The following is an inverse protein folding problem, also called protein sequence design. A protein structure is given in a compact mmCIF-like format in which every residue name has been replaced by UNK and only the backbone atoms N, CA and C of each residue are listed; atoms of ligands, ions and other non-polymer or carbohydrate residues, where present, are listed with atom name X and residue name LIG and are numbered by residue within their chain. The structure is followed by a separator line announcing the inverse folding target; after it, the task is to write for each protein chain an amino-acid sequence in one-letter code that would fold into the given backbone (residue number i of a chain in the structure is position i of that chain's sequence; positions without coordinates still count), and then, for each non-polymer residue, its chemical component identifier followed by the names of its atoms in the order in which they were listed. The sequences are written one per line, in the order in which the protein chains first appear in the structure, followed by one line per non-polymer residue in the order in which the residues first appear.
data_IF_855498963657
#
_entry.id   IF_855498963657
#
_cell.length_a   1.000
_cell.length_b   1.000
_cell.length_c   1.000
_cell.angle_alpha   90.00
_cell.angle_beta   90.00
_cell.angle_gamma   90.00
#
_symmetry.space_group_name_H-M   'P 1'
#
loop_
_entity.id
_entity.type
_entity.pdbx_description
1 polymer ?
#
# COMPACT_ATOMS: atom_id res chain seq x y z
N UNK A 1 64.79 -19.37 -5.89
CA UNK A 1 63.73 -18.24 -6.62
C UNK A 1 62.61 -19.10 -7.12
N UNK A 2 62.85 -20.14 -6.83
CA UNK A 2 61.16 -20.91 -7.28
C UNK A 2 60.37 -21.02 -6.39
N UNK A 3 60.52 -20.78 -5.24
CA UNK A 3 59.65 -21.16 -4.06
C UNK A 3 58.89 -19.51 -3.96
N UNK A 4 59.28 -18.61 -4.55
CA UNK A 4 58.19 -17.19 -4.53
C UNK A 4 57.51 -17.19 -5.77
N UNK A 5 57.93 -17.72 -6.78
CA UNK A 5 56.39 -17.37 -7.83
C UNK A 5 55.24 -18.44 -7.63
N UNK A 6 55.68 -20.07 -7.07
CA UNK A 6 54.06 -20.56 -6.54
C UNK A 6 53.31 -19.66 -5.83
N UNK A 7 53.88 -18.64 -4.66
CA UNK A 7 53.10 -18.21 -3.89
C UNK A 7 52.29 -16.87 -4.30
N UNK A 8 53.09 -16.20 -5.49
CA UNK A 8 52.03 -15.49 -6.15
C UNK A 8 51.32 -15.75 -7.25
N UNK A 9 51.27 -16.87 -8.12
CA UNK A 9 50.56 -17.37 -8.87
C UNK A 9 49.34 -17.93 -7.96
N UNK A 10 49.51 -19.21 -6.45
CA UNK A 10 48.09 -19.12 -5.64
C UNK A 10 47.49 -18.03 -5.30
N UNK A 11 47.91 -17.06 -5.04
CA UNK A 11 47.17 -15.62 -4.54
C UNK A 11 46.71 -15.04 -5.59
N UNK A 12 46.83 -15.42 -6.75
CA UNK A 12 46.09 -14.24 -7.95
C UNK A 12 45.19 -15.61 -8.15
N UNK A 13 45.45 -16.45 -8.95
CA UNK A 13 43.90 -17.51 -9.19
C UNK A 13 43.27 -17.50 -7.91
N UNK A 14 43.33 -17.17 -6.38
CA UNK A 14 42.27 -16.70 -5.27
C UNK A 14 41.81 -15.72 -5.38
N UNK A 15 42.50 -14.86 -5.38
CA UNK A 15 41.97 -13.51 -6.06
C UNK A 15 41.09 -13.27 -7.34
N UNK A 16 41.41 -14.02 -7.97
CA UNK A 16 40.04 -14.22 -9.25
C UNK A 16 39.28 -14.85 -8.93
N UNK A 17 39.01 -16.15 -7.99
CA UNK A 17 37.97 -16.87 -7.88
C UNK A 17 37.02 -15.85 -6.84
N UNK A 18 37.87 -15.16 -6.24
CA UNK A 18 37.11 -14.27 -4.74
C UNK A 18 36.05 -13.08 -5.42
N UNK A 19 37.10 -12.47 -6.76
CA UNK A 19 35.80 -11.43 -7.44
C UNK A 19 34.93 -12.21 -8.19
N UNK A 20 34.92 -13.49 -8.55
CA UNK A 20 33.84 -13.99 -9.43
C UNK A 20 32.72 -14.03 -8.35
N UNK A 21 33.22 -14.93 -7.38
CA UNK A 21 32.15 -14.96 -6.02
C UNK A 21 31.47 -13.58 -5.54
N UNK A 22 32.57 -12.57 -6.02
CA UNK A 22 31.87 -10.94 -5.05
C UNK A 22 30.72 -10.43 -6.16
N UNK A 23 31.19 -10.40 -7.90
CA UNK A 23 30.62 -10.31 -8.53
C UNK A 23 29.11 -11.24 -8.55
N UNK A 24 28.91 -11.96 -8.17
CA UNK A 24 27.73 -13.61 -8.50
C UNK A 24 26.78 -12.88 -7.12
N UNK A 25 27.99 -12.51 -5.96
CA UNK A 25 26.33 -11.95 -5.16
C UNK A 25 26.03 -10.60 -5.19
N UNK A 26 26.65 -9.43 -5.95
CA UNK A 26 26.32 -8.48 -6.18
C UNK A 26 25.61 -8.49 -7.19
N UNK A 27 25.41 -9.36 -8.56
CA UNK A 27 24.33 -9.36 -9.08
C UNK A 27 23.08 -10.69 -8.69
N UNK A 28 23.13 -11.46 -8.06
CA UNK A 28 22.28 -11.91 -7.36
C UNK A 28 21.18 -10.79 -6.37
N UNK A 29 22.00 -9.93 -5.98
CA UNK A 29 21.77 -8.80 -4.91
C UNK A 29 20.82 -7.98 -5.72
N UNK A 30 21.51 -7.67 -6.92
CA UNK A 30 20.96 -6.89 -7.68
C UNK A 30 19.56 -6.98 -8.30
N UNK A 31 19.66 -8.63 -9.06
CA UNK A 31 18.37 -9.20 -9.16
C UNK A 31 17.29 -9.08 -8.20
N UNK A 32 17.57 -9.52 -6.79
CA UNK A 32 16.48 -9.85 -5.92
C UNK A 32 15.97 -8.15 -5.89
N UNK A 33 16.65 -7.43 -5.65
CA UNK A 33 16.11 -5.98 -5.71
C UNK A 33 15.40 -5.52 -6.80
N UNK A 34 15.73 -6.18 -7.94
CA UNK A 34 14.99 -5.43 -9.04
C UNK A 34 13.46 -6.33 -9.56
N UNK A 35 13.48 -7.54 -8.89
CA UNK A 35 12.32 -8.30 -8.37
C UNK A 35 11.69 -7.51 -7.20
N UNK A 36 12.17 -7.40 -6.47
CA UNK A 36 11.08 -6.13 -5.21
C UNK A 36 10.60 -5.10 -5.46
N UNK A 37 11.48 -4.49 -6.87
CA UNK A 37 11.19 -3.33 -7.18
C UNK A 37 9.75 -3.91 -7.63
N UNK A 38 9.91 -4.70 -9.09
CA UNK A 38 8.92 -5.06 -9.85
C UNK A 38 7.87 -5.40 -9.28
N UNK A 39 7.63 -6.30 -8.07
CA UNK A 39 6.64 -6.26 -7.55
C UNK A 39 6.08 -5.29 -6.55
N UNK A 40 6.50 -4.62 -5.85
CA UNK A 40 5.83 -3.42 -6.11
C UNK A 40 5.35 -2.93 -6.70
N UNK A 41 5.77 -2.53 -7.75
CA UNK A 41 4.83 -1.65 -8.82
C UNK A 41 3.96 -2.41 -9.27
N UNK A 42 3.89 -3.52 -9.75
CA UNK A 42 2.89 -4.53 -9.96
C UNK A 42 1.79 -4.79 -8.98
N UNK A 43 1.48 -4.47 -8.05
CA UNK A 43 0.60 -4.56 -7.21
C UNK A 43 0.47 -2.86 -7.50
N UNK A 44 0.43 -2.11 -7.50
CA UNK A 44 0.16 -0.37 -7.31
C UNK A 44 -0.89 -0.76 -8.93
N UNK A 45 -0.24 -0.62 -9.59
CA UNK A 45 -0.72 -0.98 -11.10
C UNK A 45 -2.10 -1.37 -11.31
N UNK A 46 -1.57 -2.80 -10.56
CA UNK A 46 -2.89 -3.43 -10.36
C UNK A 46 -4.51 -2.86 -9.27
N UNK A 47 -3.93 -1.98 -8.66
CA UNK A 47 -5.04 -1.79 -8.00
C UNK A 47 -5.78 0.00 -8.81
N UNK A 48 -4.59 0.42 -9.42
CA UNK A 48 -4.96 1.53 -10.36
C UNK A 48 -5.90 1.15 -11.08
N UNK A 49 -5.52 -0.35 -12.16
CA UNK A 49 -6.58 -0.46 -13.23
C UNK A 49 -7.58 -0.72 -12.73
N UNK A 50 -7.59 -1.78 -11.59
CA UNK A 50 -9.33 -1.96 -11.04
C UNK A 50 -9.97 -0.54 -10.71
N UNK A 51 -9.76 0.36 -10.12
CA UNK A 51 -9.95 1.34 -9.41
C UNK A 51 -10.95 2.54 -11.07
N UNK A 52 -9.50 2.40 -11.69
CA UNK A 52 -10.19 2.90 -13.31
C UNK A 52 -11.53 2.34 -13.79
N UNK A 53 -11.73 1.09 -13.90
CA UNK A 53 -12.08 -0.12 -14.87
C UNK A 53 -13.90 -0.12 -13.73
N UNK A 54 -13.74 0.36 -12.26
CA UNK A 54 -14.88 0.42 -11.70
C UNK A 54 -15.62 1.51 -11.84
N UNK A 55 -14.89 2.89 -12.56
CA UNK A 55 -15.59 3.80 -12.73
C UNK A 55 -15.08 4.89 -11.81
N UNK A 56 -14.17 4.57 -10.77
CA UNK A 56 -13.40 5.41 -10.03
C UNK A 56 -11.92 5.67 -10.50
N UNK A 57 -11.58 6.45 -11.58
CA UNK A 57 -10.28 6.76 -12.06
C UNK A 57 -9.62 7.75 -10.31
N UNK A 58 -8.44 7.09 -10.82
CA UNK A 58 -7.61 7.80 -8.78
C UNK A 58 -6.20 8.04 -10.25
N UNK A 59 -5.62 9.38 -10.03
CA UNK A 59 -4.42 9.39 -10.38
C UNK A 59 -3.11 8.28 -9.52
N UNK A 60 -2.22 7.71 -10.28
CA UNK A 60 -1.18 6.98 -9.96
C UNK A 60 -0.23 7.65 -8.67
N UNK A 61 0.07 9.12 -9.18
CA UNK A 61 0.66 9.90 -7.85
C UNK A 61 0.31 10.09 -6.82
N UNK A 62 -1.46 10.02 -6.37
CA UNK A 62 -1.99 9.86 -5.22
C UNK A 62 -1.91 8.68 -4.57
N UNK A 63 -1.88 7.14 -4.97
CA UNK A 63 -1.58 6.32 -5.00
C UNK A 63 0.07 5.60 -3.96
N UNK A 64 0.60 6.30 -4.92
CA UNK A 64 2.11 6.37 -4.35
C UNK A 64 2.13 7.33 -3.42
N UNK A 65 1.99 8.24 -3.20
CA UNK A 65 2.06 9.42 -1.87
C UNK A 65 1.16 8.79 -0.87
N UNK A 66 0.28 7.84 -1.00
CA UNK A 66 -0.06 7.15 0.08
C UNK A 66 1.07 5.81 0.50
N UNK A 67 1.19 5.32 -0.49
CA UNK A 67 2.35 4.13 -0.03
C UNK A 67 3.40 4.81 0.54
N UNK A 68 3.99 5.83 0.07
CA UNK A 68 5.08 7.16 1.11
C UNK A 68 4.56 6.95 2.19
N UNK A 69 3.17 7.46 3.25
CA UNK A 69 2.49 7.57 3.96
C UNK A 69 2.27 6.36 5.22
N UNK A 70 2.62 4.94 4.13
CA UNK A 70 2.16 3.58 4.88
C UNK A 70 0.57 3.66 5.17
N UNK A 71 -0.10 4.18 4.65
CA UNK A 71 -1.63 3.96 4.47
C UNK A 71 -2.02 2.91 3.75
N UNK A 72 -2.58 2.30 4.37
CA UNK A 72 -3.34 0.96 3.57
C UNK A 72 -4.22 1.26 2.29
N UNK A 73 -3.59 1.10 1.41
CA UNK A 73 -4.02 1.81 -0.22
C UNK A 73 -5.36 1.03 -0.13
N UNK A 74 -4.97 -0.26 -0.26
CA UNK A 74 -6.32 -1.53 -0.60
C UNK A 74 -7.66 -1.41 -0.26
N UNK A 75 -7.42 -0.59 1.00
CA UNK A 75 -8.97 -0.60 1.89
C UNK A 75 -9.34 0.63 1.25
N UNK A 76 -8.46 1.75 1.09
CA UNK A 76 -8.76 2.97 1.02
C UNK A 76 -9.20 2.90 -0.57
N UNK A 77 -8.95 2.39 -1.28
CA UNK A 77 -9.20 2.12 -2.74
C UNK A 77 -10.88 1.37 -3.55
N UNK A 78 -10.86 0.08 -2.25
CA UNK A 78 -11.89 -0.19 -2.40
C UNK A 78 -13.05 0.57 -1.46
N UNK A 79 -12.92 1.12 -0.78
CA UNK A 79 -14.15 2.46 0.52
C UNK A 79 -14.34 3.41 -1.28
N UNK A 80 -13.50 4.13 -1.92
CA UNK A 80 -13.43 4.91 -2.42
C UNK A 80 -14.32 4.57 -3.75
N UNK A 81 -14.01 3.14 -4.59
CA UNK A 81 -14.96 2.57 -5.35
C UNK A 81 -16.44 2.75 -4.75
N UNK A 82 -16.31 1.68 -3.89
CA UNK A 82 -17.84 1.75 -3.34
C UNK A 82 -18.16 3.39 -3.65
N UNK A 83 -17.76 4.08 -2.71
CA UNK A 83 -18.25 5.50 -2.89
C UNK A 83 -19.15 6.39 -3.87
N UNK A 84 -17.98 5.95 -5.29
CA UNK A 84 -18.30 6.39 -6.55
C UNK A 84 -19.05 5.77 -7.30
N UNK A 85 -19.56 4.17 -6.98
CA UNK A 85 -20.88 3.30 -6.87
C UNK A 85 -21.72 4.10 -5.95
N UNK A 86 -21.93 4.21 -4.96
CA UNK A 86 -22.80 4.71 -4.62
C UNK A 86 -23.56 6.39 -5.02
N UNK A 87 -22.53 6.96 -5.64
CA UNK A 87 -22.80 8.34 -5.78
C UNK A 87 -22.47 9.47 -4.72
N UNK A 88 -21.70 9.16 -3.74
CA UNK A 88 -20.97 9.75 -2.88
C UNK A 88 -19.50 10.32 -3.08
N UNK A 89 -19.79 11.34 -4.09
CA UNK A 89 -18.75 11.75 -4.72
C UNK A 89 -18.15 13.00 -4.41
N UNK A 90 -18.98 13.87 -3.20
CA UNK A 90 -17.72 14.91 -2.88
C UNK A 90 -17.41 14.45 -1.35
N UNK A 91 -18.66 14.07 -1.01
CA UNK A 91 -18.72 13.13 0.91
C UNK A 91 -17.55 12.51 1.01
N UNK A 92 -17.36 11.64 0.34
CA UNK A 92 -16.38 10.62 0.64
C UNK A 92 -15.46 10.48 -0.52
N UNK A 93 -14.78 12.17 -0.41
CA UNK A 93 -13.30 12.25 -0.91
C UNK A 93 -12.00 11.08 -0.92
N UNK A 94 -11.31 11.08 -2.14
CA UNK A 94 -10.42 9.92 -1.89
C UNK A 94 -9.34 10.14 -0.48
N UNK A 95 -8.39 11.33 -0.15
CA UNK A 95 -7.78 12.30 0.54
C UNK A 95 -8.91 11.65 2.28
N UNK A 96 -9.98 12.11 1.87
CA UNK A 96 -10.66 11.92 3.33
C UNK A 96 -10.47 10.17 3.97
N UNK A 97 -10.59 9.19 2.97
CA UNK A 97 -10.69 8.31 3.19
C UNK A 97 -9.20 8.20 3.70
N UNK A 98 -8.58 8.63 2.83
CA UNK A 98 -7.21 8.42 3.00
C UNK A 98 -6.65 8.48 4.75
N UNK A 99 -6.61 9.72 5.24
CA UNK A 99 -6.44 10.41 6.37
C UNK A 99 -7.44 9.67 7.65
N UNK A 100 -8.66 9.33 7.58
CA UNK A 100 -9.34 8.05 7.84
C UNK A 100 -8.73 6.87 8.53
N UNK A 101 -8.37 6.53 7.81
CA UNK A 101 -7.48 5.20 7.70
C UNK A 101 -5.85 5.14 7.70
N UNK A 102 -5.47 6.62 8.31
CA UNK A 102 -4.18 6.60 8.42
C UNK A 102 -4.05 6.98 10.15
N UNK A 103 -5.25 7.76 10.44
CA UNK A 103 -5.87 7.83 11.67
C UNK A 103 -6.45 6.40 12.63
N UNK A 104 -6.39 5.05 11.58
CA UNK A 104 -6.38 4.07 12.61
C UNK A 104 -7.98 3.63 12.44
N UNK A 105 -8.74 4.31 11.99
CA UNK A 105 -10.44 3.98 10.82
C UNK A 105 -10.40 2.94 10.08
N UNK A 106 -12.12 2.69 9.78
CA UNK A 106 -12.05 1.95 8.16
C UNK A 106 -12.90 2.85 7.23
N UNK A 107 -12.31 3.15 6.51
CA UNK A 107 -13.03 3.54 5.34
C UNK A 107 -13.93 2.54 4.89
N UNK A 108 -14.00 1.88 4.66
CA UNK A 108 -14.41 1.21 4.03
C UNK A 108 -16.09 0.78 5.03
N UNK A 109 -16.23 1.07 6.27
CA UNK A 109 -17.08 0.80 7.31
C UNK A 109 -18.29 2.08 7.11
N UNK A 110 -17.22 3.28 7.18
CA UNK A 110 -17.67 4.71 6.88
C UNK A 110 -18.47 4.98 5.73
N UNK A 111 -18.23 4.42 5.07
CA UNK A 111 -18.64 4.53 3.56
C UNK A 111 -20.09 3.71 3.40
N UNK A 112 -20.07 2.57 3.86
CA UNK A 112 -21.17 1.80 4.25
C UNK A 112 -22.14 2.53 5.22
N UNK A 113 -21.97 2.88 6.10
CA UNK A 113 -22.95 3.47 7.20
C UNK A 113 -23.05 4.66 6.68
N UNK A 114 -22.62 5.70 5.49
CA UNK A 114 -23.29 7.20 4.71
C UNK A 114 -24.07 6.15 3.76
N UNK A 115 -23.81 4.74 3.22
CA UNK A 115 -24.68 4.46 2.37
C UNK A 115 -26.41 4.14 2.94
N UNK A 116 -26.11 3.48 4.23
CA UNK A 116 -27.39 2.44 4.82
C UNK A 116 -28.06 3.72 5.13
N UNK A 117 -27.30 5.03 5.61
CA UNK A 117 -28.43 6.08 6.15
C UNK A 117 -28.62 6.78 4.73
N UNK A 118 -28.24 6.65 3.99
CA UNK A 118 -29.27 7.39 2.56
C UNK A 118 -30.09 6.35 1.71
N UNK A 119 -29.99 5.05 2.06
CA UNK A 119 -30.86 4.03 1.90
C UNK A 119 -32.06 4.07 2.47
N UNK A 120 -32.41 4.43 3.91
CA UNK A 120 -33.06 4.49 5.30
C UNK A 120 -34.05 5.30 4.94
N UNK A 121 -33.40 6.19 4.31
CA UNK A 121 -34.28 8.11 4.07
C UNK A 121 -34.32 8.52 5.43
N UNK A 122 -33.11 8.52 5.70
CA UNK A 122 -32.33 9.21 7.52
C UNK A 122 -32.07 10.63 6.47
N UNK A 123 -31.51 11.34 7.53
CA UNK A 123 -30.80 12.74 7.09
C UNK A 123 -29.67 12.19 6.47
N UNK A 124 -28.88 12.94 5.23
CA UNK A 124 -27.48 12.75 5.21
C UNK A 124 -26.33 12.83 5.81
N UNK A 125 -25.84 11.69 5.97
CA UNK A 125 -24.80 11.00 6.99
C UNK A 125 -23.51 12.05 6.49
N UNK A 126 -23.10 13.14 7.10
CA UNK A 126 -21.91 13.67 6.47
C UNK A 126 -20.67 12.64 6.87
N UNK A 127 -19.40 12.91 5.99
CA UNK A 127 -18.24 11.84 6.10
C UNK A 127 -17.77 12.05 7.72
N UNK A 128 -17.54 13.15 7.99
CA UNK A 128 -16.80 13.01 9.64
C UNK A 128 -17.98 12.66 10.92
N UNK A 129 -19.33 12.55 10.64
CA UNK A 129 -20.12 11.74 11.23
C UNK A 129 -19.88 10.49 11.20
N UNK A 130 -20.45 10.32 10.29
CA UNK A 130 -19.88 8.56 10.16
C UNK A 130 -18.20 8.00 10.44
N UNK A 131 -16.91 8.98 10.18
CA UNK A 131 -16.41 8.28 10.84
C UNK A 131 -15.92 8.72 12.02
N UNK A 132 -16.48 9.43 13.09
CA UNK A 132 -16.75 9.42 14.61
C UNK A 132 -17.37 8.14 15.27
N UNK A 133 -18.41 7.66 13.73
CA UNK A 133 -19.12 6.52 14.68
C UNK A 133 -18.05 5.28 14.22
N UNK A 134 -17.49 5.12 13.56
CA UNK A 134 -16.58 4.21 13.46
C UNK A 134 -15.94 3.99 14.47
N UNK A 135 -15.02 5.19 14.80
CA UNK A 135 -13.88 5.44 15.95
C UNK A 135 -14.45 4.74 17.71
N UNK A 136 -15.93 5.42 17.52
CA UNK A 136 -16.52 4.94 18.92
C UNK A 136 -17.26 3.71 18.92
N UNK A 137 -17.20 3.07 17.93
CA UNK A 137 -17.59 1.35 18.10
C UNK A 137 -16.54 0.53 18.47
N UNK A 138 -15.51 1.10 17.61
CA UNK A 138 -14.07 0.20 17.82
C UNK A 138 -13.67 0.34 19.22
N UNK A 139 -13.91 1.83 20.25
CA UNK A 139 -13.68 1.74 21.43
C UNK A 139 -14.20 1.39 22.15
N UNK A 140 -16.08 1.48 21.91
CA UNK A 140 -16.77 0.59 22.87
C UNK A 140 -16.39 -1.08 23.15
N UNK A 141 -15.81 -1.74 21.59
CA UNK A 141 -15.44 -3.29 21.66
C UNK A 141 -14.32 -3.54 21.67
N UNK A 142 -13.31 -2.85 22.29
CA UNK A 142 -12.06 -2.74 22.58
C UNK A 142 -12.71 -2.72 24.50
N UNK A 143 -13.30 -1.81 24.59
CA UNK A 143 -13.50 -1.85 26.47
C UNK A 143 -14.49 -3.38 26.88
N UNK A 144 -15.24 -3.82 26.00
CA UNK A 144 -16.14 -4.95 26.21
C UNK A 144 -15.29 -6.33 26.50
N UNK A 145 -14.21 -6.27 25.65
CA UNK A 145 -13.10 -7.33 25.87
C UNK A 145 -11.87 -7.36 26.86
N UNK A 146 -11.77 -6.18 27.55
CA UNK A 146 -11.03 -6.28 28.55
C UNK A 146 -11.65 -5.91 29.95
#
# INVERSE_FOLDING_TARGET
MAVTLTRVFSAAGRQGVALEYVLLAVALIAMALLFVFLAIFWSIFRLWIQAAMAGAPIPVAKLLTMKLRRIKVKKVVHAYVMARQAGLHEEATFDKLAEHARAGGDPELVVRGMIAAREDGGADLDFDQAAAADLDQRQRFQRSTG
#
